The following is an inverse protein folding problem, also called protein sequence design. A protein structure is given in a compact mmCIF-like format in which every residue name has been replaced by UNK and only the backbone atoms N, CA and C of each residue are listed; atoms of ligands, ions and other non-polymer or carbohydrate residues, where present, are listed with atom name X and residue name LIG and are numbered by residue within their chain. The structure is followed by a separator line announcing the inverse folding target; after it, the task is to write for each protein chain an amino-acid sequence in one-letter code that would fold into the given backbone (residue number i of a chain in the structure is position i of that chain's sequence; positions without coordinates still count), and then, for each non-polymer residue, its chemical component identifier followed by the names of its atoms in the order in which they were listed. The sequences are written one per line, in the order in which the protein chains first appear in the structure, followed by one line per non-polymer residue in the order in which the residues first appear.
data_IF_669108073017
#
_entry.id   IF_669108073017
#
_cell.length_a   1.000
_cell.length_b   1.000
_cell.length_c   1.000
_cell.angle_alpha   90.00
_cell.angle_beta   90.00
_cell.angle_gamma   90.00
#
_symmetry.space_group_name_H-M   'P 1'
#
loop_
_entity.id
_entity.type
_entity.pdbx_description
1 polymer ?
#
# COMPACT_ATOMS: atom_id res chain seq x y z
N UNK A 1 -11.81 3.55 4.98
CA UNK A 1 -12.15 1.61 4.47
C UNK A 1 -12.18 1.94 2.84
N UNK A 2 -11.32 2.08 1.96
CA UNK A 2 -10.71 1.72 0.46
C UNK A 2 -11.71 0.77 -0.09
N UNK A 3 -11.94 0.58 -0.63
CA UNK A 3 -12.50 -0.82 -1.59
C UNK A 3 -12.09 -0.92 -2.96
N UNK A 4 -11.66 -2.17 -3.44
CA UNK A 4 -11.26 -3.01 -4.14
C UNK A 4 -11.68 -2.20 -6.17
N UNK A 5 -12.78 -1.65 -5.61
CA UNK A 5 -13.60 -0.95 -6.86
C UNK A 5 -12.92 0.38 -6.77
N UNK A 6 -12.44 1.36 -5.66
CA UNK A 6 -12.20 2.89 -5.41
C UNK A 6 -10.68 2.82 -6.15
N UNK A 7 -9.91 1.31 -5.35
CA UNK A 7 -8.52 1.53 -6.47
C UNK A 7 -8.34 1.49 -7.92
N UNK A 8 -9.26 0.34 -8.53
CA UNK A 8 -9.66 0.67 -9.95
C UNK A 8 -9.67 1.70 -10.55
N UNK A 9 -11.17 2.64 -9.93
CA UNK A 9 -10.87 3.74 -10.48
C UNK A 9 -9.97 4.68 -10.31
N UNK A 10 -9.35 4.69 -9.86
CA UNK A 10 -7.92 6.11 -9.66
C UNK A 10 -7.08 5.38 -10.08
N UNK A 11 -7.08 4.11 -10.74
CA UNK A 11 -6.35 3.65 -11.19
C UNK A 11 -6.51 4.07 -12.73
N UNK A 12 -7.95 4.21 -13.50
CA UNK A 12 -8.25 4.07 -15.14
C UNK A 12 -8.30 5.62 -14.99
N UNK A 13 -8.24 6.33 -13.71
CA UNK A 13 -8.38 8.32 -13.74
C UNK A 13 -6.35 8.42 -14.23
N UNK A 14 -5.54 7.44 -13.46
CA UNK A 14 -4.07 7.74 -13.83
C UNK A 14 -4.19 7.45 -15.11
N UNK A 15 -4.43 6.60 -15.95
CA UNK A 15 -4.92 6.39 -17.53
C UNK A 15 -5.08 6.78 -18.60
N UNK A 16 -6.02 7.70 -18.09
CA UNK A 16 -6.78 8.54 -18.70
C UNK A 16 -7.65 7.66 -19.64
N UNK A 17 -8.16 6.41 -18.95
CA UNK A 17 -9.04 5.52 -19.11
C UNK A 17 -10.22 5.56 -18.82
N UNK A 18 -10.77 6.93 -18.74
CA UNK A 18 -12.01 7.19 -18.37
C UNK A 18 -12.65 7.42 -19.57
N UNK A 19 -14.38 7.54 -19.46
CA UNK A 19 -15.25 8.27 -20.22
C UNK A 19 -14.97 9.77 -20.35
N UNK A 20 -15.09 10.04 -20.95
CA UNK A 20 -14.35 12.01 -21.43
C UNK A 20 -15.72 12.78 -20.88
N UNK A 21 -16.89 12.03 -21.32
CA UNK A 21 -18.38 12.90 -20.74
C UNK A 21 -18.68 12.98 -19.49
N UNK A 22 -18.56 11.48 -18.77
CA UNK A 22 -18.71 11.16 -17.55
C UNK A 22 -17.56 10.73 -16.62
N UNK A 23 -16.67 10.88 -16.78
CA UNK A 23 -15.58 10.33 -15.92
C UNK A 23 -15.85 9.28 -15.14
N UNK A 24 -16.75 8.19 -15.91
CA UNK A 24 -16.69 6.91 -15.82
C UNK A 24 -15.75 5.81 -15.61
N UNK A 25 -15.09 5.11 -14.95
CA UNK A 25 -13.96 4.44 -15.38
C UNK A 25 -14.96 2.90 -15.69
N UNK A 26 -16.23 2.68 -15.95
CA UNK A 26 -16.88 1.50 -16.27
C UNK A 26 -17.06 1.70 -17.59
N UNK A 27 -16.62 1.25 -18.40
CA UNK A 27 -17.24 1.07 -20.12
C UNK A 27 -16.63 0.14 -20.59
N UNK A 28 -17.43 -0.02 -21.60
CA UNK A 28 -16.81 -1.22 -22.68
C UNK A 28 -15.46 -1.67 -22.80
N UNK A 29 -14.60 -0.90 -22.81
CA UNK A 29 -13.63 -0.83 -23.24
C UNK A 29 -12.27 -1.00 -22.28
N UNK A 30 -12.75 -0.79 -21.12
CA UNK A 30 -12.22 -1.19 -19.67
C UNK A 30 -12.58 -2.63 -19.00
N UNK A 31 -13.40 -3.54 -19.56
CA UNK A 31 -13.53 -4.60 -19.37
C UNK A 31 -12.74 -5.62 -19.08
N UNK A 32 -11.76 -5.51 -20.24
CA UNK A 32 -10.62 -6.23 -20.23
C UNK A 32 -9.63 -6.33 -18.64
N UNK A 33 -9.23 -4.61 -18.18
CA UNK A 33 -8.61 -4.13 -17.41
C UNK A 33 -9.48 -4.60 -15.99
N UNK A 34 -10.71 -4.64 -15.66
CA UNK A 34 -11.43 -5.15 -14.46
C UNK A 34 -11.41 -6.50 -14.41
N UNK A 35 -11.29 -7.22 -15.67
CA UNK A 35 -10.79 -8.93 -15.67
C UNK A 35 -9.86 -9.20 -14.96
N UNK A 36 -8.64 -8.27 -14.86
CA UNK A 36 -7.08 -8.69 -14.61
C UNK A 36 -7.25 -8.11 -13.22
N UNK A 37 -7.65 -6.53 -12.94
CA UNK A 37 -7.73 -6.01 -11.30
C UNK A 37 -8.04 -6.59 -10.28
N UNK A 38 -8.31 -7.37 -10.42
CA UNK A 38 -8.29 -8.52 -8.78
C UNK A 38 -7.24 -9.15 -8.92
N UNK A 39 -7.12 -10.03 -9.65
CA UNK A 39 -5.59 -11.04 -9.69
C UNK A 39 -4.41 -9.81 -9.52
N UNK A 40 -4.00 -8.72 -9.88
CA UNK A 40 -3.10 -7.96 -9.40
C UNK A 40 -2.70 -7.07 -8.54
N UNK A 41 -4.12 -6.66 -8.19
CA UNK A 41 -4.72 -5.95 -6.51
C UNK A 41 -4.34 -7.54 -5.43
N UNK A 42 -4.75 -8.36 -5.54
CA UNK A 42 -4.24 -9.62 -5.15
C UNK A 42 -2.35 -9.78 -4.04
N UNK A 43 -2.02 -9.52 -5.91
CA UNK A 43 -0.39 -9.64 -5.53
C UNK A 43 0.59 -8.39 -5.31
N UNK A 44 0.04 -7.17 -5.20
CA UNK A 44 0.51 -5.51 -4.99
C UNK A 44 -0.01 -6.11 -3.67
N UNK A 45 -1.26 -6.30 -2.88
CA UNK A 45 -1.56 -6.54 -1.79
C UNK A 45 -0.59 -6.56 -1.00
N UNK A 46 0.36 -8.01 -1.22
CA UNK A 46 0.99 -8.84 -0.19
C UNK A 46 2.46 -8.27 -0.61
N UNK A 47 2.56 -6.89 -1.55
CA UNK A 47 3.97 -6.76 -1.19
C UNK A 47 3.46 -5.33 -0.94
N UNK A 48 2.53 -4.46 -0.95
CA UNK A 48 2.18 -3.48 -0.03
C UNK A 48 2.22 -3.94 1.50
N UNK A 49 1.87 -4.76 2.24
CA UNK A 49 1.20 -5.39 3.95
C UNK A 49 2.34 -4.55 4.89
N UNK A 50 3.75 -5.13 4.34
CA UNK A 50 5.13 -4.63 5.51
C UNK A 50 4.50 -3.13 5.76
N UNK A 51 4.29 -2.24 4.54
CA UNK A 51 4.28 -1.13 4.57
C UNK A 51 3.42 -0.27 5.48
N UNK A 52 1.74 -1.33 5.27
CA UNK A 52 0.76 -0.46 6.32
C UNK A 52 0.97 -0.88 7.53
N UNK A 53 0.44 0.36 8.55
CA UNK A 53 -0.47 0.21 9.50
C UNK A 53 -0.52 -1.25 10.32
N UNK A 54 -1.51 -1.19 9.65
CA UNK A 54 -1.93 -3.33 9.71
C UNK A 54 -1.30 -4.29 9.61
N UNK A 55 0.03 -3.76 9.68
CA UNK A 55 0.81 -5.09 9.60
C UNK A 55 0.99 -5.78 10.49
N UNK A 56 0.53 -7.06 10.65
CA UNK A 56 0.93 -7.91 12.43
C UNK A 56 1.75 -9.20 11.54
N UNK A 57 2.80 -9.08 12.68
CA UNK A 57 4.28 -10.18 12.12
C UNK A 57 3.28 -10.69 13.03
N UNK A 58 3.89 -11.94 12.86
CA UNK A 58 4.32 -13.33 13.99
C UNK A 58 5.63 -13.53 14.00
N UNK A 59 6.62 -13.81 14.85
CA UNK A 59 7.81 -14.25 14.79
C UNK A 59 8.04 -15.20 14.20
N UNK A 60 8.87 -15.87 12.97
CA UNK A 60 8.81 -17.20 12.40
C UNK A 60 7.96 -17.14 11.06
N UNK A 61 7.24 -16.22 10.89
CA UNK A 61 6.06 -16.65 9.98
C UNK A 61 6.51 -15.29 9.09
N UNK A 62 5.60 -15.99 7.69
CA UNK A 62 5.08 -14.64 6.85
C UNK A 62 4.34 -14.30 6.60
N UNK A 63 3.84 -13.18 6.98
CA UNK A 63 1.95 -12.28 7.44
C UNK A 63 1.20 -12.95 5.54
N UNK A 64 0.15 -13.30 5.71
CA UNK A 64 -0.48 -13.71 4.41
C UNK A 64 -1.98 -12.64 4.73
N UNK A 65 -1.99 -12.23 3.69
CA UNK A 65 -3.44 -11.34 3.70
C UNK A 65 -4.35 -12.45 2.87
N UNK A 66 -5.80 -12.31 2.87
CA UNK A 66 -6.90 -12.61 2.72
C UNK A 66 -7.17 -12.22 1.12
N UNK A 67 -7.12 -13.12 0.54
CA UNK A 67 -7.54 -12.91 -1.35
C UNK A 67 -9.08 -12.36 -1.21
N UNK A 68 -8.89 -11.11 -1.81
CA UNK A 68 -9.79 -10.30 -2.45
C UNK A 68 -10.36 -11.03 -3.36
N UNK A 69 -12.07 -11.56 -3.67
CA UNK A 69 -12.73 -11.80 -4.77
C UNK A 69 -13.74 -10.91 -4.99
N UNK A 70 -14.09 -9.97 -4.83
CA UNK A 70 -15.25 -9.07 -5.04
C UNK A 70 -14.67 -7.53 -5.34
N UNK A 71 -15.45 -7.25 -5.87
CA UNK A 71 -14.37 -5.67 -6.29
C UNK A 71 -15.48 -4.53 -4.76
N UNK A 72 -16.53 -4.88 -4.30
CA UNK A 72 -17.35 -4.35 -3.16
C UNK A 72 -16.14 -5.07 -2.07
N UNK A 73 -15.65 -5.55 -1.79
CA UNK A 73 -14.79 -5.91 -0.67
C UNK A 73 -13.97 -5.24 -0.25
N UNK A 74 -13.67 -4.86 1.38
CA UNK A 74 -12.89 -3.61 1.62
C UNK A 74 -11.79 -4.14 1.28
N UNK A 75 -10.03 -3.45 1.10
CA UNK A 75 -9.03 -3.61 1.28
C UNK A 75 -8.34 -3.57 2.59
N UNK A 76 -8.16 -4.03 3.39
CA UNK A 76 -7.63 -4.39 4.96
C UNK A 76 -6.21 -3.88 4.66
N UNK A 77 -5.82 -2.35 4.03
CA UNK A 77 -4.91 -1.83 3.80
C UNK A 77 -4.96 -0.71 4.50
N UNK A 78 -3.86 -0.06 5.03
CA UNK A 78 -4.14 1.58 5.33
C UNK A 78 -4.54 2.25 4.00
N UNK A 79 -5.52 3.32 4.46
CA UNK A 79 -6.29 4.14 2.87
C UNK A 79 -5.70 4.72 2.55
N UNK A 80 -4.09 5.32 3.26
CA UNK A 80 -3.37 6.20 2.60
C UNK A 80 -2.13 5.22 1.25
N UNK A 81 -2.11 4.02 1.69
CA UNK A 81 -1.39 3.28 0.81
C UNK A 81 -2.78 2.42 -0.19
N UNK A 82 -3.99 2.19 0.20
CA UNK A 82 -5.14 2.22 -0.95
C UNK A 82 -5.05 2.91 -1.98
N UNK A 83 -5.44 4.16 -1.56
CA UNK A 83 -5.43 5.32 -2.28
C UNK A 83 -4.69 6.07 -3.16
N UNK A 84 -2.73 6.28 -2.30
CA UNK A 84 -2.02 6.60 -2.70
C UNK A 84 -1.09 5.79 -3.53
N UNK A 85 -0.87 4.49 -3.01
CA UNK A 85 0.29 3.70 -4.25
C UNK A 85 0.14 2.80 -4.97
N UNK A 86 -1.24 1.79 -4.67
CA UNK A 86 -1.86 0.78 -4.99
C UNK A 86 -2.35 1.20 -6.78
N UNK A 87 -2.92 1.97 -6.66
CA UNK A 87 -3.45 2.76 -8.21
C UNK A 87 -2.06 2.82 -9.06
N UNK A 88 -1.19 2.98 -9.00
CA UNK A 88 -0.10 3.46 -9.88
C UNK A 88 0.69 2.12 -9.93
N UNK A 89 1.01 1.18 -9.02
CA UNK A 89 0.90 -0.41 -9.25
C UNK A 89 0.01 -1.02 -10.43
N UNK A 90 -0.64 -1.11 -9.79
CA UNK A 90 -2.19 -1.36 -10.82
C UNK A 90 -2.09 -0.81 -12.30
N UNK A 91 -1.88 0.81 -12.50
CA UNK A 91 -1.88 1.27 -13.54
C UNK A 91 -0.85 1.13 -14.05
N UNK A 92 0.48 0.58 -13.71
CA UNK A 92 1.78 -0.35 -14.13
C UNK A 92 1.61 -1.44 -14.90
N UNK A 93 0.57 -2.75 -13.98
CA UNK A 93 0.34 -3.70 -14.69
C UNK A 93 -0.75 -3.78 -15.97
N UNK A 94 -1.94 -3.39 -15.59
CA UNK A 94 -2.06 -2.56 -17.01
C UNK A 94 -1.94 -2.34 -18.20
N UNK A 95 -1.16 -1.55 -18.13
CA UNK A 95 -0.47 -0.54 -19.47
C UNK A 95 0.38 -1.31 -19.35
N UNK A 96 1.22 -2.59 -19.23
CA UNK A 96 1.86 -2.96 -19.80
C UNK A 96 2.16 -3.20 -21.25
N UNK A 97 1.74 -3.69 -21.66
CA UNK A 97 0.83 -4.46 -23.07
C UNK A 97 0.75 -3.28 -23.86
N UNK A 98 0.22 -2.19 -23.40
CA UNK A 98 -0.26 -1.07 -25.00
C UNK A 98 0.94 0.32 -24.61
N UNK A 99 1.48 0.81 -23.47
CA UNK A 99 2.46 1.43 -23.84
C UNK A 99 3.74 1.35 -22.40
N UNK A 100 4.74 0.62 -22.96
CA UNK A 100 5.89 -0.07 -22.05
C UNK A 100 5.95 1.61 -20.82
N UNK A 101 6.60 2.43 -22.00
CA UNK A 101 7.06 3.72 -21.48
C UNK A 101 6.32 4.44 -20.31
N UNK A 102 5.10 4.45 -20.86
CA UNK A 102 3.96 5.33 -19.48
C UNK A 102 4.22 4.38 -18.48
N UNK A 103 3.87 2.70 -18.59
CA UNK A 103 4.30 1.76 -17.36
C UNK A 103 5.39 1.56 -16.75
N UNK A 104 6.44 2.21 -17.51
CA UNK A 104 7.96 1.72 -16.35
C UNK A 104 8.07 3.38 -15.33
N UNK A 105 7.27 4.34 -16.09
CA UNK A 105 6.82 5.45 -15.05
C UNK A 105 5.97 4.88 -14.10
N UNK A 106 4.98 4.59 -14.08
CA UNK A 106 3.79 4.44 -13.06
C UNK A 106 5.00 3.56 -12.20
N UNK A 107 5.50 2.36 -12.38
CA UNK A 107 6.17 1.44 -12.03
C UNK A 107 7.31 2.28 -11.06
N UNK A 108 8.21 3.12 -11.50
CA UNK A 108 8.80 3.43 -10.32
C UNK A 108 8.42 4.66 -9.65
N UNK A 109 7.29 5.04 -9.90
CA UNK A 109 6.25 5.86 -9.18
C UNK A 109 6.12 5.15 -7.78
N UNK A 110 5.29 4.00 -8.07
CA UNK A 110 5.18 2.76 -7.15
C UNK A 110 6.22 2.85 -6.07
N UNK A 111 7.08 2.91 -6.81
CA UNK A 111 8.58 2.25 -6.04
C UNK A 111 8.77 3.32 -5.03
N UNK A 112 8.95 4.28 -5.59
CA UNK A 112 9.01 5.68 -4.52
C UNK A 112 8.28 6.10 -3.58
N UNK A 113 7.16 5.78 -3.76
CA UNK A 113 5.79 6.22 -2.59
C UNK A 113 5.60 4.84 -1.62
N UNK A 114 5.84 3.81 -2.28
CA UNK A 114 5.88 2.32 -1.50
C UNK A 114 7.19 2.77 -0.33
N UNK A 115 8.67 3.01 -0.55
CA UNK A 115 9.69 3.47 0.05
C UNK A 115 9.63 4.65 0.80
N UNK A 116 8.65 5.22 1.07
CA UNK A 116 8.33 6.83 1.29
C UNK A 116 7.46 6.38 2.52
N UNK A 117 6.16 5.24 2.29
CA UNK A 117 5.22 4.89 3.00
C UNK A 117 5.61 3.67 3.95
N UNK A 118 6.82 3.23 3.54
CA UNK A 118 7.93 2.29 4.69
C UNK A 118 8.44 2.83 5.42
N UNK A 119 9.19 4.19 5.55
CA UNK A 119 9.79 5.39 6.26
C UNK A 119 8.85 6.59 6.97
N UNK A 120 7.28 6.59 6.79
CA UNK A 120 7.06 7.63 7.17
C UNK A 120 6.02 6.92 8.22
N UNK A 121 6.02 5.78 8.71
CA UNK A 121 5.60 5.22 10.19
C UNK A 121 5.29 5.95 11.24
N UNK A 122 4.62 6.83 11.22
CA UNK A 122 5.04 7.42 12.55
C UNK A 122 5.71 6.76 13.98
N UNK A 123 6.88 6.72 14.35
CA UNK A 123 7.42 6.22 15.66
C UNK A 123 6.81 6.44 16.56
N UNK A 124 5.69 6.11 17.77
CA UNK A 124 5.38 6.24 18.90
C UNK A 124 7.24 5.59 19.67
N UNK A 125 7.17 6.98 20.60
CA UNK A 125 8.04 7.38 21.46
C UNK A 125 7.41 6.44 23.13
N UNK A 126 8.06 5.59 23.06
CA UNK A 126 7.59 4.43 24.57
C UNK A 126 8.80 5.22 25.56
N UNK A 127 8.18 5.65 26.56
CA UNK A 127 9.03 5.86 27.59
C UNK A 127 10.41 4.43 28.55
N UNK A 128 11.18 4.34 27.96
CA UNK A 128 11.93 3.13 28.66
C UNK A 128 11.83 3.35 30.36
N UNK A 129 11.04 2.30 30.37
CA UNK A 129 10.83 1.95 32.26
C UNK A 129 12.43 1.69 32.47
N UNK A 130 12.86 2.91 33.44
CA UNK A 130 14.24 2.24 34.68
C UNK A 130 13.85 0.70 35.16
N UNK A 131 13.84 -0.21 34.59
CA UNK A 131 13.98 -1.88 35.11
C UNK A 131 15.19 -1.44 36.52
N UNK A 132 15.89 -0.91 36.21
CA UNK A 132 17.23 -0.82 37.42
C UNK A 132 17.04 0.46 38.28
N UNK A 133 16.11 -0.19 39.40
CA UNK A 133 15.79 0.84 40.67
C UNK A 133 17.66 1.22 40.52
N UNK A 134 18.35 2.72 41.19
CA UNK A 134 18.71 2.84 42.47
C UNK A 134 20.40 2.59 41.88
N UNK A 135 20.49 3.82 41.28
CA UNK A 135 22.22 4.17 42.16
C UNK A 135 21.56 5.50 43.26
N UNK A 136 21.04 4.87 43.86
CA UNK A 136 20.98 6.00 45.52
C UNK A 136 22.62 5.51 46.33
N UNK A 137 23.66 6.62 46.54
CA UNK A 137 24.45 6.75 47.19
C UNK A 137 25.62 6.28 46.48
N UNK A 138 26.69 6.96 45.88
CA UNK A 138 28.24 6.89 45.80
C UNK A 138 28.47 7.99 46.36
N UNK A 139 28.04 7.95 48.16
CA UNK A 139 29.33 8.90 48.69
C UNK A 139 30.50 8.05 48.83
N UNK A 140 31.54 8.18 47.84
CA UNK A 140 32.64 7.66 48.04
C UNK A 140 33.57 8.47 46.72
N UNK A 141 33.92 9.85 47.42
CA UNK A 141 35.29 9.95 46.98
C UNK A 141 36.29 11.47 47.57
N UNK A 142 36.41 11.15 48.77
CA UNK A 142 37.48 12.28 49.37
C UNK A 142 38.22 11.16 49.29
N UNK A 143 39.50 11.93 48.31
CA UNK A 143 41.04 12.09 49.11
C UNK A 143 41.81 12.33 47.36
#
# INVERSE_FOLDING_TARGET
MTNAQEVFELAMHLMDEVNESSGKADTADTKEYKNRTLAILNILRVECYPASDTYTAQPGKRPVCAEIKTFEESIDLDDGICQGVLPYGLAAHLFLDENPEVASYFQQRYEELLTVARNSIPAGSEDISNLYGGIEFGEFSHW
#
